data_IF_179641709960
#
_entry.id   IF_179641709960
#
_cell.length_a   1.000
_cell.length_b   1.000
_cell.length_c   1.000
_cell.angle_alpha   90.00
_cell.angle_beta   90.00
_cell.angle_gamma   90.00
#
_symmetry.space_group_name_H-M   'P 1'
#
loop_
_entity.id
_entity.type
_entity.pdbx_description
1 polymer ?
#
# COMPACT_ATOMS: atom_id res chain seq x y z
N UNK A 1 10.59 -18.85 15.26
CA UNK A 1 9.19 -19.33 14.78
C UNK A 1 7.74 -19.27 15.53
N UNK A 2 7.78 -19.75 17.07
CA UNK A 2 6.78 -19.98 17.54
C UNK A 2 6.57 -18.22 18.13
N UNK A 3 7.71 -17.46 18.39
CA UNK A 3 7.55 -16.04 18.72
C UNK A 3 6.87 -15.07 17.77
N UNK A 4 7.32 -15.51 16.74
CA UNK A 4 6.53 -14.69 15.35
C UNK A 4 5.33 -15.04 15.59
N UNK A 5 5.06 -16.43 15.13
CA UNK A 5 3.43 -16.59 15.22
C UNK A 5 2.84 -16.41 16.53
N UNK A 6 3.20 -15.99 17.54
CA UNK A 6 2.65 -15.35 18.58
C UNK A 6 2.26 -13.54 18.93
N UNK A 7 2.56 -13.10 17.86
CA UNK A 7 3.04 -11.74 17.59
C UNK A 7 4.03 -11.33 18.65
N UNK A 8 4.92 -11.86 19.09
CA UNK A 8 6.00 -11.01 19.68
C UNK A 8 7.31 -10.71 18.72
N UNK A 9 7.29 -9.69 18.10
CA UNK A 9 7.85 -9.41 17.38
C UNK A 9 9.35 -9.21 17.76
N UNK A 10 9.43 -8.42 19.17
CA UNK A 10 10.87 -8.00 19.67
C UNK A 10 11.20 -9.34 19.92
N UNK A 11 10.74 -9.90 20.73
CA UNK A 11 11.46 -11.19 21.60
C UNK A 11 11.99 -12.10 20.02
N UNK A 12 10.89 -12.58 18.89
CA UNK A 12 11.33 -12.95 17.87
C UNK A 12 13.29 -12.26 16.66
N UNK A 13 12.36 -11.31 16.86
CA UNK A 13 13.93 -10.19 16.47
C UNK A 13 15.32 -10.33 17.61
N UNK A 14 14.96 -10.34 18.79
CA UNK A 14 16.28 -10.69 19.62
C UNK A 14 16.81 -11.50 19.70
N UNK A 15 16.05 -13.08 19.56
CA UNK A 15 16.60 -14.72 19.05
C UNK A 15 17.12 -14.89 17.71
N UNK A 16 16.38 -14.12 16.85
CA UNK A 16 17.06 -14.63 15.19
C UNK A 16 18.18 -13.36 15.24
N UNK A 17 18.64 -12.32 15.61
CA UNK A 17 19.86 -11.65 15.97
C UNK A 17 20.98 -12.13 16.48
N UNK A 18 20.38 -12.94 17.51
CA UNK A 18 21.45 -13.83 18.65
C UNK A 18 22.16 -14.87 18.21
N UNK A 19 21.39 -15.37 16.62
CA UNK A 19 21.46 -16.86 15.71
C UNK A 19 21.86 -16.05 14.18
N UNK A 20 21.71 -15.02 14.33
CA UNK A 20 22.60 -14.20 12.83
C UNK A 20 23.54 -14.80 11.62
N UNK A 21 24.24 -16.03 12.72
CA UNK A 21 25.38 -16.48 11.49
C UNK A 21 24.64 -17.84 10.88
N UNK A 22 23.13 -18.22 10.77
CA UNK A 22 22.42 -18.87 10.53
C UNK A 22 21.92 -17.99 8.95
N UNK A 23 22.00 -16.66 8.93
CA UNK A 23 21.53 -16.32 7.64
C UNK A 23 22.28 -16.66 6.41
N UNK A 24 23.22 -16.84 6.80
CA UNK A 24 24.08 -17.44 5.38
C UNK A 24 23.90 -18.65 5.12
N UNK A 25 23.26 -19.65 6.25
CA UNK A 25 23.58 -20.88 5.88
C UNK A 25 21.87 -21.30 5.48
N UNK A 26 20.66 -20.59 5.75
CA UNK A 26 19.48 -21.12 5.88
C UNK A 26 18.56 -20.33 5.36
N UNK A 27 17.68 -20.67 4.39
CA UNK A 27 16.85 -19.41 3.88
C UNK A 27 16.10 -19.50 4.78
N UNK A 28 15.51 -20.52 5.22
CA UNK A 28 14.54 -19.99 6.21
C UNK A 28 14.44 -19.25 7.50
N UNK A 29 15.84 -19.63 7.44
CA UNK A 29 16.15 -18.49 9.11
C UNK A 29 16.68 -16.72 8.87
N UNK A 30 16.72 -16.97 7.66
CA UNK A 30 17.19 -15.88 6.76
C UNK A 30 15.64 -14.45 6.65
N UNK A 31 14.84 -15.79 6.04
CA UNK A 31 13.37 -14.92 5.78
C UNK A 31 12.75 -14.59 7.18
N UNK A 32 12.78 -15.45 7.97
CA UNK A 32 12.14 -15.35 9.81
C UNK A 32 13.00 -13.92 9.82
N UNK A 33 14.49 -13.56 9.83
CA UNK A 33 14.93 -12.75 10.74
C UNK A 33 14.25 -11.62 9.64
N UNK A 34 14.19 -11.60 8.49
CA UNK A 34 14.12 -10.41 7.88
C UNK A 34 12.31 -9.75 7.92
N UNK A 35 11.26 -11.15 8.08
CA UNK A 35 10.04 -10.64 8.60
C UNK A 35 10.15 -10.01 10.10
N UNK A 36 11.11 -10.56 10.75
CA UNK A 36 10.85 -9.76 11.93
C UNK A 36 11.51 -8.56 12.37
N UNK A 37 13.07 -8.11 11.32
CA UNK A 37 12.85 -6.90 10.86
C UNK A 37 11.91 -6.14 10.71
N UNK A 38 11.13 -6.25 9.52
CA UNK A 38 9.49 -6.04 9.32
C UNK A 38 8.88 -5.60 10.38
N UNK A 39 8.45 -6.01 11.06
CA UNK A 39 7.29 -6.30 11.86
C UNK A 39 8.00 -5.41 13.20
N UNK A 40 9.18 -5.21 13.31
CA UNK A 40 9.47 -4.16 14.15
C UNK A 40 9.79 -2.36 13.48
N UNK A 41 9.34 -2.18 12.51
CA UNK A 41 9.16 -1.05 11.93
C UNK A 41 11.00 -0.82 11.20
N UNK A 42 11.85 -2.04 11.42
CA UNK A 42 13.43 -1.80 10.83
C UNK A 42 13.44 -2.35 9.55
N UNK A 43 12.97 -1.58 8.55
CA UNK A 43 12.48 -2.28 6.71
C UNK A 43 13.59 -1.79 6.42
N UNK A 44 14.42 -0.60 6.71
CA UNK A 44 15.81 0.21 5.75
C UNK A 44 16.75 -0.94 6.22
N UNK A 45 16.78 -1.32 7.18
CA UNK A 45 17.47 -2.85 8.12
C UNK A 45 17.86 -3.58 7.11
N UNK A 46 15.81 -4.23 6.88
CA UNK A 46 15.73 -5.52 6.22
C UNK A 46 16.20 -5.25 4.82
N UNK A 47 15.96 -4.02 4.16
CA UNK A 47 16.55 -3.82 2.73
C UNK A 47 17.72 -4.08 2.41
N UNK A 48 18.65 -3.68 3.78
CA UNK A 48 19.86 -3.50 3.47
C UNK A 48 20.50 -4.98 3.75
N UNK A 49 19.88 -5.85 4.71
CA UNK A 49 20.41 -6.98 4.33
C UNK A 49 19.93 -7.80 3.84
N UNK A 50 19.27 -7.85 2.83
CA UNK A 50 18.30 -8.08 1.43
C UNK A 50 19.59 -7.73 0.69
N UNK A 51 19.87 -6.81 0.30
CA UNK A 51 20.64 -6.56 -0.76
C UNK A 51 22.48 -7.06 -0.45
N UNK A 52 22.49 -7.00 1.01
CA UNK A 52 24.36 -7.22 0.86
C UNK A 52 24.07 -8.39 1.04
N UNK A 53 22.96 -9.59 1.27
CA UNK A 53 22.97 -10.95 1.48
C UNK A 53 24.35 -11.25 0.16
N UNK A 54 24.90 -12.42 0.69
CA UNK A 54 25.89 -13.30 -0.39
C UNK A 54 25.13 -14.07 -1.15
N UNK A 55 24.04 -14.77 -0.25
CA UNK A 55 23.07 -15.61 -1.11
C UNK A 55 22.05 -15.56 -1.66
N UNK A 56 21.92 -16.16 -2.97
CA UNK A 56 20.62 -15.79 -4.03
C UNK A 56 19.43 -16.46 -3.39
N UNK A 57 18.89 -16.27 -2.10
CA UNK A 57 17.72 -16.52 -1.52
C UNK A 57 16.45 -15.82 -2.45
N UNK A 58 15.58 -16.58 -2.84
CA UNK A 58 14.34 -16.03 -3.41
C UNK A 58 12.74 -16.37 -2.46
N UNK A 59 12.75 -15.76 -2.14
CA UNK A 59 11.33 -15.73 -1.56
C UNK A 59 10.41 -14.45 -2.08
N UNK A 60 8.87 -14.74 -1.49
CA UNK A 60 8.30 -13.81 -1.95
C UNK A 60 8.29 -12.45 -1.57
N UNK A 61 8.65 -12.04 0.54
CA UNK A 61 8.75 -11.16 0.83
C UNK A 61 9.76 -10.35 0.62
N UNK A 62 10.75 -11.11 0.35
CA UNK A 62 11.97 -10.26 -0.12
C UNK A 62 11.90 -9.49 -1.64
N UNK A 63 11.22 -10.40 -2.66
CA UNK A 63 11.05 -9.43 -3.40
C UNK A 63 9.98 -8.27 -3.89
N UNK A 64 8.74 -8.52 -2.95
CA UNK A 64 8.03 -7.61 -2.44
C UNK A 64 8.26 -6.29 -2.02
N UNK A 65 9.48 -6.73 -0.87
CA UNK A 65 10.43 -5.53 -0.27
C UNK A 65 11.10 -4.88 -1.42
N UNK A 66 11.94 -5.22 -2.11
CA UNK A 66 12.84 -5.19 -3.08
C UNK A 66 12.56 -3.94 -4.39
N UNK A 67 10.70 -4.64 -4.49
CA UNK A 67 9.83 -4.37 -5.65
C UNK A 67 9.68 -2.62 -5.53
N UNK A 68 9.06 -2.68 -4.12
CA UNK A 68 8.64 -1.74 -3.24
C UNK A 68 9.48 -0.48 -3.24
N UNK A 69 10.85 -0.78 -3.12
CA UNK A 69 11.91 0.33 -2.91
C UNK A 69 12.85 0.81 -3.66
N UNK A 70 12.51 -0.29 -5.02
CA UNK A 70 12.65 0.02 -6.46
C UNK A 70 11.90 1.28 -6.99
N UNK A 71 10.77 0.64 -6.57
CA UNK A 71 9.39 1.65 -7.36
C UNK A 71 9.58 3.35 -6.15
N UNK A 72 9.88 3.02 -5.39
CA UNK A 72 10.06 4.41 -3.96
C UNK A 72 11.90 5.49 -4.58
N UNK A 73 12.65 4.30 -5.15
CA UNK A 73 13.69 5.29 -5.58
C UNK A 73 13.46 5.03 -7.27
N UNK A 74 12.19 5.45 -8.12
CA UNK A 74 12.20 5.52 -9.26
C UNK A 74 12.92 4.39 -10.89
N UNK A 75 13.46 3.24 -9.87
CA UNK A 75 13.86 2.23 -10.70
C UNK A 75 13.19 0.96 -11.50
N UNK A 76 12.14 1.60 -12.29
CA UNK A 76 10.83 0.95 -12.67
C UNK A 76 12.01 -0.55 -13.64
N UNK A 77 12.92 -0.36 -14.26
CA UNK A 77 13.50 -1.78 -14.51
C UNK A 77 13.50 -2.73 -13.63
N UNK A 78 14.49 -2.34 -12.34
CA UNK A 78 14.55 -3.60 -11.55
C UNK A 78 13.18 -3.68 -10.58
N UNK A 79 12.40 -2.82 -10.55
CA UNK A 79 11.09 -3.11 -10.33
C UNK A 79 10.63 -4.30 -10.88
N UNK A 80 10.42 -3.96 -12.46
CA UNK A 80 9.90 -5.16 -12.99
C UNK A 80 10.29 -6.74 -13.25
N UNK A 81 11.95 -6.66 -12.94
CA UNK A 81 12.37 -7.67 -12.83
C UNK A 81 12.14 -8.55 -11.06
N UNK A 82 11.90 -7.99 -10.31
CA UNK A 82 11.46 -8.24 -8.76
C UNK A 82 10.10 -8.92 -8.89
N UNK A 83 9.77 -8.10 -9.85
CA UNK A 83 7.88 -8.65 -10.22
C UNK A 83 7.59 -9.52 -10.99
N UNK A 84 8.04 -10.03 -12.02
CA UNK A 84 8.77 -11.20 -12.70
C UNK A 84 8.94 -12.43 -11.61
N UNK A 85 9.93 -12.20 -10.29
CA UNK A 85 10.10 -12.83 -9.77
C UNK A 85 9.24 -13.25 -8.25
N UNK A 86 8.76 -12.25 -8.20
CA UNK A 86 6.60 -12.32 -7.21
C UNK A 86 6.71 -13.61 -8.53
N UNK A 87 6.27 -13.22 -9.73
CA UNK A 87 5.03 -14.14 -10.20
C UNK A 87 5.45 -15.77 -10.27
N UNK A 88 6.83 -15.62 -10.41
CA UNK A 88 7.63 -17.17 -10.46
C UNK A 88 7.01 -18.02 -9.00
N UNK A 89 6.77 -17.23 -7.94
CA UNK A 89 7.18 -17.49 -6.31
C UNK A 89 5.31 -17.78 -5.92
N UNK A 90 4.48 -17.66 -6.32
CA UNK A 90 3.05 -17.23 -6.36
C UNK A 90 2.56 -18.99 -6.83
N UNK A 91 1.61 -18.97 -5.72
CA UNK A 91 0.69 -20.47 -5.45
C UNK A 91 -0.22 -19.98 -6.58
N UNK A 92 -0.60 -20.52 -7.65
CA UNK A 92 -1.84 -20.23 -8.31
C UNK A 92 -3.06 -20.60 -8.18
N UNK A 93 -2.67 -21.18 -6.54
CA UNK A 93 -4.40 -21.53 -5.97
C UNK A 93 -4.71 -20.06 -4.60
N UNK A 94 -3.34 -19.20 -4.49
CA UNK A 94 -3.81 -18.19 -3.76
C UNK A 94 -3.79 -16.96 -4.21
N UNK A 95 -4.99 -16.65 -4.06
CA UNK A 95 -5.70 -15.67 -4.25
C UNK A 95 -5.38 -14.38 -4.21
N UNK A 96 -4.97 -14.46 -2.75
CA UNK A 96 -4.46 -12.71 -2.56
C UNK A 96 -2.95 -12.78 -2.79
N UNK A 97 -2.48 -13.55 -3.51
CA UNK A 97 -1.02 -13.27 -4.05
C UNK A 97 -1.18 -12.64 -5.46
N UNK A 98 -2.05 -13.96 -6.05
CA UNK A 98 -2.79 -13.63 -7.56
C UNK A 98 -2.69 -11.81 -7.44
N UNK A 99 -3.90 -11.69 -6.92
CA UNK A 99 -4.55 -9.49 -6.52
C UNK A 99 -2.89 -9.15 -6.60
N UNK A 100 -2.17 -9.52 -5.22
CA UNK A 100 -0.76 -8.65 -4.78
C UNK A 100 0.01 -8.61 -6.24
N UNK A 101 0.36 -9.51 -6.59
CA UNK A 101 1.07 -9.56 -8.22
C UNK A 101 0.14 -8.43 -9.07
N UNK A 102 -0.73 -8.77 -9.49
CA UNK A 102 -1.40 -8.73 -10.61
C UNK A 102 -1.70 -6.58 -10.51
N UNK A 103 -2.10 -6.35 -9.31
CA UNK A 103 -2.69 -4.70 -8.94
C UNK A 103 -1.10 -3.94 -8.99
N UNK A 104 -0.11 -4.52 -8.80
CA UNK A 104 1.51 -4.55 -8.81
C UNK A 104 2.05 -3.95 -10.13
N UNK A 105 1.60 -5.20 -10.64
CA UNK A 105 2.07 -4.94 -12.29
C UNK A 105 1.02 -3.88 -13.10
N UNK A 106 -0.12 -3.87 -12.50
CA UNK A 106 -0.94 -2.46 -13.74
C UNK A 106 0.04 -1.41 -12.83
N UNK A 107 -0.20 -0.88 -11.45
CA UNK A 107 0.92 0.46 -10.95
C UNK A 107 2.09 0.57 -12.08
N UNK A 108 2.79 -0.43 -12.20
CA UNK A 108 4.15 -0.37 -12.55
C UNK A 108 4.10 -0.49 -14.36
N UNK A 109 3.29 -0.41 -14.93
CA UNK A 109 2.67 -1.02 -16.50
C UNK A 109 2.53 0.95 -16.46
N UNK A 110 1.34 1.33 -16.05
CA UNK A 110 1.01 2.85 -15.78
C UNK A 110 2.14 3.49 -15.77
N UNK A 111 3.04 3.71 -14.69
CA UNK A 111 3.84 4.00 -14.14
C UNK A 111 5.41 4.74 -14.99
N UNK A 112 5.27 3.41 -15.77
CA UNK A 112 6.42 2.96 -16.43
C UNK A 112 6.25 3.56 -17.91
N UNK A 113 4.90 3.56 -18.24
CA UNK A 113 4.32 4.50 -19.59
C UNK A 113 4.17 5.51 -19.55
N UNK A 114 3.93 6.33 -18.40
CA UNK A 114 3.48 7.30 -17.75
C UNK A 114 2.10 7.82 -18.36
N UNK A 115 1.24 6.29 -19.14
CA UNK A 115 0.20 6.49 -19.32
C UNK A 115 -1.21 5.81 -18.81
N UNK A 116 -2.44 6.59 -18.33
CA UNK A 116 -3.46 5.34 -17.45
C UNK A 116 -4.01 4.79 -18.55
N UNK A 117 -3.92 4.64 -20.15
CA UNK A 117 -4.53 4.00 -20.88
C UNK A 117 -4.03 2.12 -20.44
N UNK A 118 -2.38 2.35 -19.77
CA UNK A 118 -1.82 0.90 -20.08
C UNK A 118 -2.60 0.37 -18.51
N UNK A 119 -3.58 0.37 -17.77
CA UNK A 119 -3.89 0.27 -16.73
C UNK A 119 -4.86 -0.65 -17.00
N UNK A 120 -5.10 -2.47 -16.59
CA UNK A 120 -5.80 -3.34 -16.81
C UNK A 120 -6.76 -3.78 -15.91
N UNK A 121 -8.52 -3.63 -16.50
CA UNK A 121 -9.41 -3.68 -15.36
C UNK A 121 -9.14 -6.14 -15.02
N UNK A 122 -8.99 -5.80 -13.77
CA UNK A 122 -8.25 -7.11 -13.21
C UNK A 122 -9.52 -7.80 -13.05
N UNK A 123 -10.97 -7.52 -12.96
CA UNK A 123 -11.98 -7.82 -12.42
C UNK A 123 -12.22 -7.98 -10.36
N UNK A 124 -11.82 -6.58 -10.04
CA UNK A 124 -11.23 -6.83 -8.55
C UNK A 124 -12.34 -5.90 -8.12
N UNK A 125 -13.40 -5.78 -8.63
CA UNK A 125 -14.54 -4.91 -8.25
C UNK A 125 -13.66 -3.34 -7.99
N UNK A 126 -13.93 -3.18 -6.42
CA UNK A 126 -13.61 -1.99 -6.07
C UNK A 126 -12.27 -1.24 -5.82
N UNK A 127 -11.55 -2.45 -5.55
CA UNK A 127 -9.99 -2.31 -6.17
C UNK A 127 -9.32 -1.57 -7.21
N UNK A 128 -9.58 -2.26 -8.20
CA UNK A 128 -9.61 -1.43 -9.67
C UNK A 128 -10.20 -0.36 -9.48
N UNK A 129 -11.58 0.04 -8.95
CA UNK A 129 -11.92 1.65 -8.78
C UNK A 129 -11.53 2.79 -8.02
N UNK A 130 -10.78 1.87 -6.86
CA UNK A 130 -9.87 2.55 -6.10
C UNK A 130 -8.40 3.32 -6.28
N UNK A 131 -8.05 1.84 -7.39
CA UNK A 131 -6.67 2.22 -7.87
C UNK A 131 -6.91 3.14 -9.48
N UNK A 132 -8.10 3.04 -9.86
CA UNK A 132 -8.38 4.12 -10.89
C UNK A 132 -8.56 5.30 -10.35
N UNK A 133 -9.09 5.58 -9.49
CA UNK A 133 -9.29 7.32 -8.69
C UNK A 133 -8.19 7.76 -8.37
N UNK A 134 -7.15 6.84 -8.07
CA UNK A 134 -5.90 7.41 -7.62
C UNK A 134 -4.65 7.25 -8.42
N UNK A 135 -5.24 6.63 -9.55
CA UNK A 135 -4.53 7.36 -11.17
C UNK A 135 -4.97 8.37 -12.05
N UNK A 136 -5.96 8.55 -12.09
CA UNK A 136 -7.16 9.45 -12.51
C UNK A 136 -6.45 10.80 -11.37
N UNK A 137 -6.30 10.97 -10.30
CA UNK A 137 -5.46 12.04 -9.84
C UNK A 137 -4.25 12.04 -10.01
N UNK A 138 -3.25 11.27 -9.89
CA UNK A 138 -1.96 11.17 -10.14
C UNK A 138 -1.72 11.95 -11.85
N UNK A 139 -2.45 11.72 -13.04
CA UNK A 139 -2.51 12.13 -14.17
C UNK A 139 -3.24 13.91 -14.18
N UNK A 140 -3.86 14.08 -13.01
CA UNK A 140 -4.98 15.23 -13.69
C UNK A 140 -5.91 14.92 -14.49
N UNK A 141 -6.77 13.88 -14.46
CA UNK A 141 -7.90 13.42 -15.49
C UNK A 141 -8.94 14.33 -14.93
N UNK A 142 -9.85 14.86 -16.13
CA UNK A 142 -11.19 14.96 -15.28
C UNK A 142 -12.50 14.68 -15.34
N UNK A 143 -12.07 13.27 -15.04
CA UNK A 143 -12.81 12.59 -14.65
C UNK A 143 -12.60 11.90 -13.29
N UNK A 144 -11.48 12.27 -12.56
CA UNK A 144 -10.90 12.10 -11.19
C UNK A 144 -12.14 12.38 -10.14
N UNK A 145 -12.85 13.26 -10.56
CA UNK A 145 -14.22 13.80 -9.55
C UNK A 145 -15.44 12.31 -9.41
N UNK A 146 -15.26 12.16 -11.22
CA UNK A 146 -16.16 10.97 -11.53
C UNK A 146 -15.89 9.90 -10.72
N UNK A 147 -14.60 9.41 -10.88
CA UNK A 147 -14.26 8.20 -10.38
C UNK A 147 -14.27 8.01 -8.93
N UNK A 148 -13.86 9.12 -7.94
CA UNK A 148 -13.92 8.90 -6.38
C UNK A 148 -15.56 9.06 -6.45
N UNK A 149 -16.31 9.76 -6.82
CA UNK A 149 -17.90 9.98 -6.71
C UNK A 149 -18.92 8.38 -6.69
N UNK A 150 -18.02 7.49 -7.65
CA UNK A 150 -18.60 5.99 -7.99
C UNK A 150 -18.50 5.01 -6.86
N UNK A 151 -17.11 5.09 -5.72
CA UNK A 151 -17.58 4.43 -5.23
C UNK A 151 -17.35 5.16 -3.74
N UNK A 152 -17.19 6.08 -3.35
CA UNK A 152 -17.41 6.74 -1.97
C UNK A 152 -19.06 6.67 -1.38
N UNK A 153 -19.09 5.95 -0.40
CA UNK A 153 -20.30 5.98 0.15
C UNK A 153 -20.71 6.23 1.50
N UNK A 154 -21.38 7.69 2.19
CA UNK A 154 -21.50 8.37 2.78
C UNK A 154 -22.00 7.33 3.99
N UNK A 155 -21.97 6.82 4.40
CA UNK A 155 -22.42 5.65 5.21
C UNK A 155 -21.00 5.60 6.46
N UNK A 156 -20.29 5.97 6.03
CA UNK A 156 -19.24 5.60 7.34
C UNK A 156 -18.00 4.78 6.49
N UNK A 157 -18.40 3.82 6.09
CA UNK A 157 -17.51 2.34 5.51
C UNK A 157 -16.58 3.43 4.58
N UNK A 158 -16.56 4.45 3.66
CA UNK A 158 -15.44 4.93 2.67
C UNK A 158 -15.26 5.99 3.65
N UNK A 159 -14.90 6.30 4.92
CA UNK A 159 -14.45 7.26 5.38
C UNK A 159 -12.26 7.72 5.02
N UNK A 160 -12.42 6.71 4.55
CA UNK A 160 -11.10 7.05 4.13
C UNK A 160 -10.73 7.82 3.00
N UNK A 161 -11.43 6.99 1.98
CA UNK A 161 -11.72 7.81 0.72
C UNK A 161 -12.97 9.33 0.57
N UNK A 162 -13.14 8.91 1.21
CA UNK A 162 -13.45 10.84 1.91
C UNK A 162 -12.79 11.60 1.94
N UNK A 163 -10.94 11.37 2.79
CA UNK A 163 -10.74 11.84 3.78
C UNK A 163 -9.57 12.41 1.99
N UNK A 164 -8.79 11.34 1.43
CA UNK A 164 -8.50 11.42 0.10
C UNK A 164 -9.14 12.67 -0.93
N UNK A 165 -10.75 12.32 -0.95
CA UNK A 165 -11.11 13.16 -1.93
C UNK A 165 -10.95 14.72 -1.68
N UNK A 166 -11.66 14.57 -0.56
CA UNK A 166 -11.25 16.12 0.05
C UNK A 166 -10.12 16.91 0.01
N UNK A 167 -9.14 15.85 0.01
CA UNK A 167 -7.74 16.58 -0.33
C UNK A 167 -6.76 16.75 -1.40
N UNK A 168 -7.99 16.07 -2.63
CA UNK A 168 -7.63 16.32 -3.94
C UNK A 168 -8.99 17.78 -4.36
N UNK A 169 -9.97 17.86 -3.99
CA UNK A 169 -10.45 18.59 -4.12
C UNK A 169 -9.98 20.48 -3.53
N UNK A 170 -9.46 19.98 -2.61
CA UNK A 170 -8.86 21.38 -1.76
C UNK A 170 -7.78 21.83 -2.94
N UNK A 171 -7.07 20.56 -3.35
CA UNK A 171 -5.76 20.89 -4.32
C UNK A 171 -5.79 21.34 -5.27
N UNK A 172 -6.82 20.83 -5.92
CA UNK A 172 -7.33 21.86 -6.93
C UNK A 172 -8.60 23.11 -7.09
N UNK A 173 -8.61 23.67 -6.34
CA UNK A 173 -9.14 24.39 -5.55
C UNK A 173 -11.04 24.48 -5.81
N UNK A 174 -11.56 23.49 -5.74
CA UNK A 174 -12.67 22.94 -5.99
C UNK A 174 -14.00 22.85 -4.75
N UNK A 175 -13.96 24.53 -4.17
CA UNK A 175 -14.39 24.62 -2.89
C UNK A 175 -15.56 24.74 -2.80
N UNK A 176 -16.67 25.22 -4.09
CA UNK A 176 -18.05 24.59 -4.33
C UNK A 176 -18.24 23.19 -3.93
N UNK A 177 -17.37 21.98 -4.40
CA UNK A 177 -17.68 20.53 -4.91
C UNK A 177 -17.37 20.24 -3.01
N UNK A 178 -16.41 20.60 -2.31
CA UNK A 178 -15.70 20.60 -1.21
C UNK A 178 -16.80 20.71 -0.05
N UNK A 179 -17.59 22.12 -0.64
CA UNK A 179 -18.61 22.52 0.58
C UNK A 179 -19.87 21.03 0.61
N UNK A 180 -20.06 21.00 -0.42
CA UNK A 180 -21.09 19.49 -0.94
C UNK A 180 -21.04 18.17 -0.44
N UNK A 181 -19.47 17.78 -0.27
CA UNK A 181 -19.08 16.78 0.10
C UNK A 181 -18.95 16.87 1.41
N UNK A 182 -18.71 18.44 2.47
CA UNK A 182 -18.66 18.10 4.16
C UNK A 182 -20.59 18.47 4.03
N UNK A 183 -21.13 19.06 3.42
CA UNK A 183 -22.81 18.79 3.96
C UNK A 183 -23.12 17.65 3.84
N UNK A 184 -22.78 16.40 3.17
CA UNK A 184 -23.32 15.12 3.27
C UNK A 184 -22.58 14.33 4.36
N UNK A 185 -21.01 14.99 4.89
CA UNK A 185 -20.71 14.12 5.98
C UNK A 185 -21.10 14.78 7.65
N UNK A 186 -21.49 16.07 7.08
CA UNK A 186 -22.38 16.49 8.25
C UNK A 186 -23.82 15.52 9.16
N UNK A 187 -24.13 14.47 8.18
CA UNK A 187 -24.88 13.94 8.76
C UNK A 187 -24.97 12.93 8.97
N UNK A 188 -23.69 12.51 9.22
CA UNK A 188 -22.93 11.13 9.65
C UNK A 188 -22.66 10.92 11.04
N UNK A 189 -22.58 9.87 11.34
CA UNK A 189 -21.45 10.02 12.78
C UNK A 189 -19.83 9.78 12.23
N UNK A 190 -19.24 11.00 13.00
CA UNK A 190 -18.10 10.97 12.12
C UNK A 190 -17.11 10.70 12.60
N UNK A 191 -16.64 9.59 12.09
CA UNK A 191 -15.14 8.90 12.39
C UNK A 191 -14.13 9.92 12.44
N UNK A 192 -13.06 9.58 13.81
CA UNK A 192 -12.34 10.38 14.05
C UNK A 192 -11.38 11.32 12.68
N UNK A 193 -11.06 10.17 11.73
CA UNK A 193 -10.18 11.71 10.65
C UNK A 193 -10.96 12.16 9.86
N UNK A 194 -12.51 11.97 9.77
CA UNK A 194 -13.17 12.56 9.13
C UNK A 194 -13.58 14.07 10.03
N UNK A 195 -13.92 13.50 11.21
CA UNK A 195 -13.91 14.75 12.14
C UNK A 195 -12.59 15.64 12.03
N UNK A 196 -11.85 15.14 11.97
CA UNK A 196 -10.44 15.96 11.95
C UNK A 196 -9.68 16.79 10.89
N UNK A 197 -10.57 16.49 9.64
CA UNK A 197 -10.60 16.88 8.09
C UNK A 197 -11.43 17.88 8.14
N UNK A 198 -12.54 17.72 8.25
CA UNK A 198 -13.42 18.78 8.65
C UNK A 198 -13.16 20.27 9.51
N UNK A 199 -12.33 19.54 10.47
CA UNK A 199 -11.53 20.64 11.43
C UNK A 199 -10.55 21.51 10.69
N UNK A 200 -9.74 20.66 9.77
CA UNK A 200 -8.60 21.85 9.36
C UNK A 200 -9.16 22.26 7.79
N UNK A 201 -10.26 21.96 7.42
CA UNK A 201 -10.78 22.56 6.09
C UNK A 201 -11.08 23.62 6.84
N UNK A 202 -12.01 23.80 7.97
CA UNK A 202 -13.04 24.80 8.33
C UNK A 202 -11.65 25.81 8.80
N UNK A 203 -10.62 25.10 9.66
CA UNK A 203 -9.64 26.43 9.94
C UNK A 203 -8.58 26.71 8.87
N UNK A 204 -8.96 26.22 7.65
CA UNK A 204 -8.30 26.67 6.54
C UNK A 204 -6.56 25.92 6.44
N UNK A 205 -6.21 25.36 7.02
CA UNK A 205 -5.01 24.23 7.66
C UNK A 205 -4.71 22.83 6.62
N UNK A 206 -4.98 23.74 5.14
CA UNK A 206 -4.82 22.47 4.60
C UNK A 206 -3.47 21.81 4.34
N UNK A 207 -2.55 22.56 4.50
CA UNK A 207 -1.45 21.86 5.04
C UNK A 207 -0.96 20.48 5.86
N UNK A 208 -2.42 19.88 6.47
CA UNK A 208 -2.44 18.91 7.00
C UNK A 208 -2.98 18.07 6.79
N UNK A 209 -3.86 18.66 5.62
CA UNK A 209 -4.64 17.35 4.90
C UNK A 209 -3.30 16.36 3.47
N UNK A 210 -2.56 17.44 3.29
CA UNK A 210 -1.83 17.10 2.63
C UNK A 210 -0.44 15.99 2.77
N UNK A 211 -0.68 16.28 4.03
CA UNK A 211 0.83 15.43 5.03
C UNK A 211 0.05 13.76 5.05
N UNK A 212 -0.86 13.70 4.99
CA UNK A 212 -1.15 12.25 5.42
C UNK A 212 -1.11 11.15 3.62
N UNK A 213 -1.30 11.66 2.72
CA UNK A 213 -1.68 11.17 1.38
C UNK A 213 -1.42 12.10 0.25
N UNK A 214 -0.82 11.90 -0.77
CA UNK A 214 -1.29 12.42 -1.86
C UNK A 214 -0.91 11.63 -3.37
N UNK A 215 -2.09 11.57 -3.83
CA UNK A 215 -2.19 10.72 -5.21
C UNK A 215 -1.52 11.37 -6.50
N UNK A 216 -0.44 12.38 -6.04
CA UNK A 216 0.48 13.07 -6.99
C UNK A 216 1.74 12.12 -6.55
N UNK A 217 1.78 11.56 -5.35
CA UNK A 217 3.04 10.91 -4.87
C UNK A 217 2.99 9.10 -4.98
N UNK A 218 3.61 8.49 -6.33
CA UNK A 218 3.49 6.69 -6.34
C UNK A 218 3.82 5.90 -4.95
N UNK A 219 4.45 7.10 -3.85
CA UNK A 219 4.16 6.01 -2.87
C UNK A 219 3.56 5.69 -2.12
N UNK A 220 3.10 6.71 -1.98
CA UNK A 220 1.46 7.15 -1.21
C UNK A 220 0.36 6.25 -1.86
N UNK A 221 0.20 5.80 -2.92
CA UNK A 221 -0.38 5.44 -4.00
C UNK A 221 -0.26 3.90 -3.74
N UNK A 222 1.07 3.42 -3.66
CA UNK A 222 1.40 2.20 -3.19
C UNK A 222 0.91 1.67 -1.96
N UNK A 223 1.31 2.78 -1.29
CA UNK A 223 0.97 2.19 0.59
C UNK A 223 -0.15 1.83 0.62
N UNK A 224 -1.09 2.96 -0.15
CA UNK A 224 -2.58 2.68 -0.24
C UNK A 224 -3.09 1.09 -0.43
N UNK A 225 -2.29 0.78 -1.36
CA UNK A 225 -2.54 -0.36 -1.92
C UNK A 225 -2.20 -1.64 -1.01
N UNK A 226 -1.39 -1.49 -0.32
CA UNK A 226 -0.65 -2.38 0.63
C UNK A 226 -1.75 -1.99 1.81
N UNK A 227 -1.73 -0.90 2.46
CA UNK A 227 -3.40 -1.15 3.71
C UNK A 227 -4.29 -1.81 3.06
N UNK A 228 -4.60 -1.49 1.57
CA UNK A 228 -5.95 -2.15 1.39
C UNK A 228 -5.83 -3.86 1.46
N UNK A 229 -4.84 -4.21 0.84
CA UNK A 229 -4.79 -5.59 0.65
C UNK A 229 -4.28 -6.21 2.29
N UNK A 230 -3.61 -5.99 3.19
CA UNK A 230 -3.56 -5.82 4.51
C UNK A 230 -4.91 -6.15 5.23
N UNK A 231 -6.04 -4.86 4.90
CA UNK A 231 -7.08 -5.41 5.65
C UNK A 231 -7.86 -6.65 4.83
N UNK A 232 -7.66 -7.11 3.75
CA UNK A 232 -8.63 -7.44 2.94
C UNK A 232 -7.91 -9.54 3.76
N UNK A 233 -6.40 -9.29 3.88
CA UNK A 233 -5.97 -10.28 5.12
C UNK A 233 -6.09 -10.30 6.13
N UNK A 234 -6.98 -9.62 6.36
CA UNK A 234 -7.23 -9.31 8.38
C UNK A 234 -8.59 -9.74 8.04
N UNK A 235 -9.14 -9.52 7.04
CA UNK A 235 -10.88 -9.46 7.31
C UNK A 235 -11.44 -11.35 7.11
N UNK A 236 -10.52 -12.01 6.48
CA UNK A 236 -10.53 -13.32 6.24
C UNK A 236 -9.97 -13.89 7.74
N UNK A 237 -9.29 -13.70 8.66
CA UNK A 237 -8.69 -14.02 9.96
C UNK A 237 -6.80 -14.73 9.67
N UNK A 238 -6.40 -14.08 8.53
CA UNK A 238 -4.89 -14.20 7.56
C UNK A 238 -3.92 -13.44 8.52
N UNK A 239 -4.05 -13.40 9.58
CA UNK A 239 -3.18 -12.11 10.49
C UNK A 239 -1.58 -12.26 10.14
N UNK A 240 -1.36 -14.00 9.77
CA UNK A 240 0.44 -14.47 10.10
C UNK A 240 0.46 -13.81 8.54
N UNK A 241 -0.47 -13.62 7.68
CA UNK A 241 -0.25 -13.23 6.52
C UNK A 241 0.02 -11.40 5.95
N UNK A 242 -0.50 -11.15 7.28
CA UNK A 242 -0.20 -9.28 7.11
C UNK A 242 1.23 -8.87 7.57
N UNK A 243 1.86 -10.14 8.42
CA UNK A 243 3.56 -9.98 8.49
C UNK A 243 4.00 -10.09 7.06
N UNK A 244 3.30 -10.29 6.35
CA UNK A 244 4.08 -10.80 5.22
C UNK A 244 4.26 -9.56 4.02
N UNK A 245 3.18 -8.73 4.33
CA UNK A 245 3.21 -7.40 3.53
C UNK A 245 3.93 -6.46 4.18
#
# INVERSE_FOLDING_TARGET
VLSINNNDAKNSLKFLENSKILNDRHEEHFKNYIKALVANEKVDLAIKKIKYSQNNYSFLEREVILLVDNLINKNLEKSTLNLEKIESLIDPDDRYHIILSKVLKNYLEVFKSNNIKSFKNNNFAELDDISLAFLSCYFDLKNTDKRFEEFIEYDGSSSRYIYFYLDYLIEQNKINKTDQVLQNINQLDKPLLIAQSVKWIEEKNYNKLNNLFSCKNEKDIIAEFFYLIANLYSSQGLYLSLIHI
#
